data_IF_538766919428
#
_entry.id   IF_538766919428
#
_cell.length_a   1.000
_cell.length_b   1.000
_cell.length_c   1.000
_cell.angle_alpha   90.00
_cell.angle_beta   90.00
_cell.angle_gamma   90.00
#
_symmetry.space_group_name_H-M   'P 1'
#
loop_
_entity.id
_entity.type
_entity.pdbx_description
1 polymer ?
#
# COMPACT_ATOMS: atom_id res chain seq x y z
N UNK A 1 -46.31 -42.90 -28.52
CA UNK A 1 -45.75 -43.78 -28.21
C UNK A 1 -44.26 -43.56 -28.57
N UNK A 2 -43.35 -42.71 -28.50
CA UNK A 2 -42.29 -43.45 -27.89
C UNK A 2 -41.25 -43.93 -29.42
N UNK A 3 -40.10 -43.13 -29.50
CA UNK A 3 -38.96 -42.61 -28.19
C UNK A 3 -37.75 -41.99 -28.88
N UNK A 4 -37.43 -41.01 -27.53
CA UNK A 4 -36.12 -40.70 -27.42
C UNK A 4 -34.97 -41.62 -28.10
N UNK A 5 -33.87 -41.02 -28.66
CA UNK A 5 -32.49 -41.13 -27.97
C UNK A 5 -31.43 -40.40 -28.81
N UNK A 6 -30.49 -39.40 -27.89
CA UNK A 6 -29.64 -38.46 -28.58
C UNK A 6 -28.11 -39.00 -29.23
N UNK A 7 -27.33 -38.18 -29.80
CA UNK A 7 -25.72 -38.29 -29.47
C UNK A 7 -25.24 -36.87 -30.31
N UNK A 8 -25.40 -36.17 -28.96
CA UNK A 8 -23.97 -36.04 -28.58
C UNK A 8 -23.36 -34.77 -29.63
N UNK A 9 -23.18 -33.34 -29.93
CA UNK A 9 -22.29 -32.60 -30.98
C UNK A 9 -20.98 -32.41 -29.63
N UNK A 10 -19.88 -32.28 -29.18
CA UNK A 10 -18.85 -31.53 -28.65
C UNK A 10 -18.98 -30.10 -28.34
N UNK A 11 -19.36 -29.73 -27.17
CA UNK A 11 -19.17 -28.55 -26.61
C UNK A 11 -18.40 -28.45 -25.57
N UNK A 12 -16.85 -28.50 -26.11
CA UNK A 12 -16.11 -27.86 -25.41
C UNK A 12 -16.30 -26.78 -25.19
N UNK A 13 -17.26 -26.66 -23.67
CA UNK A 13 -17.20 -24.76 -22.72
C UNK A 13 -15.87 -25.11 -22.34
N UNK A 14 -14.54 -23.97 -22.83
CA UNK A 14 -13.80 -23.46 -21.73
C UNK A 14 -13.95 -22.69 -20.70
N UNK A 15 -13.81 -23.42 -19.73
CA UNK A 15 -14.34 -22.80 -18.28
C UNK A 15 -13.54 -21.57 -18.20
N UNK A 16 -14.25 -20.35 -17.78
CA UNK A 16 -13.43 -18.93 -17.89
C UNK A 16 -12.69 -19.27 -16.92
N UNK A 17 -11.21 -19.32 -16.74
CA UNK A 17 -10.08 -19.48 -16.30
C UNK A 17 -10.44 -18.34 -14.83
N UNK A 18 -10.81 -19.07 -13.68
CA UNK A 18 -10.62 -18.33 -12.58
C UNK A 18 -9.71 -17.74 -12.48
N UNK A 19 -9.58 -16.82 -12.77
CA UNK A 19 -8.06 -15.89 -11.64
C UNK A 19 -8.09 -16.03 -10.31
N UNK A 20 -7.35 -16.46 -10.08
CA UNK A 20 -7.10 -17.22 -8.64
C UNK A 20 -6.44 -15.66 -8.31
N UNK A 21 -6.57 -14.69 -7.56
CA UNK A 21 -5.62 -13.34 -7.74
C UNK A 21 -4.99 -14.02 -6.35
N UNK A 22 -3.20 -14.53 -6.67
CA UNK A 22 -2.79 -14.77 -5.26
C UNK A 22 -2.89 -13.68 -4.15
N UNK A 23 -3.65 -13.95 -3.17
CA UNK A 23 -3.17 -13.31 -1.95
C UNK A 23 -2.32 -12.06 -2.05
N UNK A 24 -2.48 -11.38 -1.60
CA UNK A 24 -1.27 -9.81 -2.00
C UNK A 24 -0.43 -10.32 -0.67
N UNK A 25 1.16 -10.33 -0.77
CA UNK A 25 2.03 -10.50 0.21
C UNK A 25 1.68 -9.79 1.51
N UNK A 26 1.66 -10.25 2.92
CA UNK A 26 1.98 -9.33 4.11
C UNK A 26 2.47 -8.54 4.10
N UNK A 27 1.97 -7.32 4.51
CA UNK A 27 2.66 -6.14 4.93
C UNK A 27 4.15 -6.06 5.64
N UNK A 28 5.13 -5.35 5.35
CA UNK A 28 6.25 -5.74 5.95
C UNK A 28 6.15 -5.19 7.45
N UNK A 29 6.83 -5.82 8.74
CA UNK A 29 6.83 -4.54 10.16
C UNK A 29 7.55 -3.89 10.19
N UNK A 30 7.22 -2.71 9.51
CA UNK A 30 7.89 -1.71 9.40
C UNK A 30 8.10 -0.72 10.78
N UNK A 31 6.87 -1.16 11.94
CA UNK A 31 6.96 -1.24 13.07
C UNK A 31 8.26 -1.81 13.98
N UNK A 32 9.22 -2.60 13.45
CA UNK A 32 10.53 -3.15 13.69
C UNK A 32 11.37 -2.50 14.19
N UNK A 33 11.37 -1.21 12.66
CA UNK A 33 12.80 -0.39 12.72
C UNK A 33 12.31 0.72 13.23
N UNK A 34 13.82 1.09 14.09
CA UNK A 34 14.06 2.25 14.70
C UNK A 34 13.27 3.55 14.14
N UNK A 35 12.58 4.84 15.11
CA UNK A 35 11.79 5.75 14.77
C UNK A 35 13.13 6.56 14.62
N UNK A 36 12.85 7.75 13.89
CA UNK A 36 13.54 8.62 13.66
C UNK A 36 12.67 10.01 14.44
N UNK A 37 13.22 11.25 14.86
CA UNK A 37 12.52 11.86 15.78
C UNK A 37 11.37 12.86 14.40
N UNK A 38 10.47 12.65 14.15
CA UNK A 38 9.57 12.92 13.39
C UNK A 38 9.57 14.58 12.73
N UNK A 39 10.02 15.12 13.93
CA UNK A 39 10.02 17.00 13.77
C UNK A 39 10.88 17.77 12.86
N UNK A 40 11.89 16.50 12.17
CA UNK A 40 13.12 17.06 11.41
C UNK A 40 12.46 16.66 10.33
N UNK A 41 11.20 16.33 10.13
CA UNK A 41 10.63 16.04 8.43
C UNK A 41 9.45 16.89 8.55
N UNK A 42 9.44 17.61 8.92
CA UNK A 42 8.32 18.63 9.10
C UNK A 42 8.69 19.55 8.10
N UNK A 43 7.29 19.67 7.48
CA UNK A 43 7.14 20.72 5.93
C UNK A 43 5.76 21.37 5.89
N UNK A 44 5.86 22.44 5.24
CA UNK A 44 4.59 23.02 4.86
C UNK A 44 3.51 23.69 6.35
N UNK A 45 4.30 24.57 6.74
CA UNK A 45 4.45 25.23 8.34
C UNK A 45 3.81 23.72 9.42
N UNK A 46 4.59 22.69 9.24
CA UNK A 46 4.67 21.42 10.27
C UNK A 46 3.63 21.03 9.80
N UNK A 47 2.45 21.33 8.94
CA UNK A 47 1.15 20.69 8.65
C UNK A 47 1.19 19.17 8.30
N UNK A 48 2.37 18.78 7.40
CA UNK A 48 2.69 17.73 6.61
C UNK A 48 4.33 17.06 7.42
N UNK A 49 4.07 16.07 7.61
CA UNK A 49 5.55 15.21 7.69
C UNK A 49 6.12 14.39 6.21
N UNK A 50 7.50 14.91 6.24
CA UNK A 50 7.99 14.36 4.47
C UNK A 50 9.03 14.15 4.48
N UNK A 51 9.05 12.83 3.34
CA UNK A 51 10.67 12.19 3.46
C UNK A 51 11.02 11.95 2.14
N UNK A 52 12.02 11.12 1.33
CA UNK A 52 12.21 10.60 0.50
C UNK A 52 12.86 9.68 0.83
N UNK A 53 12.84 8.47 -0.18
CA UNK A 53 13.34 7.34 -0.14
C UNK A 53 14.59 7.28 -1.56
N UNK A 54 15.32 6.16 -0.98
CA UNK A 54 16.67 6.21 -2.04
C UNK A 54 16.34 6.14 -3.57
N UNK A 55 15.36 5.74 -3.57
CA UNK A 55 14.94 6.01 -5.13
C UNK A 55 14.50 7.41 -5.76
N UNK A 56 14.32 7.96 -4.94
CA UNK A 56 13.83 9.64 -5.12
C UNK A 56 12.36 9.54 -4.98
N UNK A 57 11.53 8.82 -4.18
CA UNK A 57 9.90 8.96 -4.60
C UNK A 57 9.89 9.67 -2.87
N UNK A 58 9.22 11.07 -3.06
CA UNK A 58 8.84 11.39 -2.10
C UNK A 58 7.52 10.86 -1.26
N UNK A 59 7.22 10.88 0.12
CA UNK A 59 6.53 10.30 0.50
C UNK A 59 6.17 11.33 1.88
N UNK A 60 4.90 11.33 2.14
CA UNK A 60 4.04 12.47 3.24
C UNK A 60 3.30 11.39 3.89
N UNK A 61 3.11 12.00 5.13
CA UNK A 61 2.39 11.77 6.63
C UNK A 61 1.47 13.09 6.72
N UNK A 62 0.72 13.20 6.28
CA UNK A 62 -0.44 14.51 6.85
C UNK A 62 -0.88 13.98 8.20
N UNK A 63 -1.39 15.38 8.82
CA UNK A 63 -1.97 15.38 10.17
C UNK A 63 -3.11 15.26 10.29
N UNK A 64 -3.80 15.51 9.13
CA UNK A 64 -5.36 15.16 8.83
C UNK A 64 -5.46 13.29 8.71
N UNK A 65 -4.29 12.51 8.80
CA UNK A 65 -4.58 11.16 9.10
C UNK A 65 -3.83 10.81 7.40
N UNK A 66 -4.40 11.46 6.35
CA UNK A 66 -3.77 11.18 4.76
C UNK A 66 -2.05 10.73 5.04
N UNK A 67 -1.79 9.52 4.33
CA UNK A 67 -0.54 9.21 4.04
C UNK A 67 -0.14 8.93 2.14
N UNK A 68 1.26 8.86 1.57
CA UNK A 68 1.13 8.03 0.60
C UNK A 68 2.39 8.94 0.12
N UNK A 69 2.90 8.02 -1.24
CA UNK A 69 4.10 8.42 -2.16
C UNK A 69 3.80 9.08 -3.18
N UNK A 70 4.58 9.84 -3.84
CA UNK A 70 4.84 9.98 -5.24
C UNK A 70 5.88 10.24 -6.06
N UNK A 71 6.13 9.79 -6.68
CA UNK A 71 7.47 10.06 -8.41
C UNK A 71 7.28 8.60 -9.12
N UNK A 72 8.86 8.71 -9.38
CA UNK A 72 8.89 6.85 -10.02
C UNK A 72 8.42 5.77 -9.39
N UNK A 73 7.53 5.31 -8.72
CA UNK A 73 7.07 4.51 -8.17
C UNK A 73 7.73 3.00 -8.92
N UNK A 74 8.77 2.21 -8.44
CA UNK A 74 8.89 1.34 -9.24
C UNK A 74 7.82 0.18 -9.09
N UNK A 75 7.58 -0.89 -10.49
CA UNK A 75 6.61 -1.80 -10.24
C UNK A 75 5.61 -1.89 -10.22
N UNK A 76 4.77 -0.39 -10.39
CA UNK A 76 3.74 -0.13 -9.99
C UNK A 76 1.96 -0.72 -10.97
N UNK A 77 1.64 -1.11 -10.34
CA UNK A 77 -0.09 -1.27 -11.13
C UNK A 77 -0.27 -0.25 -12.21
N UNK A 78 -0.07 -0.78 -13.07
CA UNK A 78 -0.98 0.51 -14.40
C UNK A 78 0.20 0.95 -14.80
N UNK A 79 1.71 1.04 -13.88
CA UNK A 79 2.24 2.23 -14.49
C UNK A 79 2.28 3.45 -13.71
N UNK A 80 1.41 3.48 -12.18
CA UNK A 80 0.71 4.16 -11.61
C UNK A 80 2.15 4.96 -10.81
N UNK A 81 2.32 6.33 -10.92
CA UNK A 81 3.18 7.19 -10.10
C UNK A 81 2.69 7.71 -8.63
N UNK A 82 1.59 7.89 -8.61
CA UNK A 82 1.25 7.58 -6.84
C UNK A 82 0.88 6.60 -6.25
N UNK A 83 0.85 6.50 -4.71
CA UNK A 83 -0.21 5.66 -3.63
C UNK A 83 -0.55 7.00 -2.79
N UNK A 84 -1.70 6.76 -2.09
CA UNK A 84 -2.02 7.12 -1.22
C UNK A 84 -3.37 6.19 -0.59
N UNK A 85 -3.11 6.14 0.92
CA UNK A 85 -4.20 5.77 1.79
C UNK A 85 -4.50 7.05 2.88
N UNK A 86 -5.69 6.71 3.65
CA UNK A 86 -6.39 7.55 4.40
C UNK A 86 -7.31 7.13 5.37
N UNK A 87 -8.31 7.45 5.59
CA UNK A 87 -9.70 6.88 5.87
C UNK A 87 -10.31 5.60 5.67
N UNK A 88 -9.64 5.13 4.36
CA UNK A 88 -9.77 3.50 3.45
C UNK A 88 -8.65 3.13 3.02
N UNK A 89 -8.40 2.13 2.55
CA UNK A 89 -7.44 1.24 1.74
C UNK A 89 -6.65 2.17 0.93
N UNK A 90 -5.54 2.23 0.96
CA UNK A 90 -4.63 2.44 0.07
C UNK A 90 -4.90 2.65 -1.57
N UNK A 91 -4.62 3.50 -2.40
CA UNK A 91 -4.99 2.71 -3.57
C UNK A 91 -3.55 3.80 -4.88
N UNK A 92 -3.37 2.85 -5.82
CA UNK A 92 -2.14 3.24 -6.43
C UNK A 92 -3.51 4.32 -7.52
N UNK A 93 -2.48 5.42 -8.51
CA UNK A 93 -3.09 6.31 -9.33
C UNK A 93 -2.17 6.68 -10.25
N UNK A 94 -2.58 7.25 -11.14
CA UNK A 94 -1.41 8.16 -11.96
C UNK A 94 -1.57 9.93 -12.12
N UNK A 95 -0.92 10.63 -11.76
CA UNK A 95 -1.24 12.04 -12.13
C UNK A 95 -0.27 12.88 -13.15
N UNK A 96 -0.76 13.82 -13.67
CA UNK A 96 0.11 14.63 -14.60
C UNK A 96 1.44 14.68 -14.23
N UNK A 97 1.60 15.03 -13.34
CA UNK A 97 2.63 15.81 -12.27
C UNK A 97 3.02 15.02 -10.22
N UNK A 98 4.10 15.13 -10.48
CA UNK A 98 4.42 14.32 -9.11
C UNK A 98 3.61 14.93 -7.59
N UNK A 99 2.36 14.73 -7.39
CA UNK A 99 1.33 15.56 -6.43
C UNK A 99 2.16 16.16 -5.22
N UNK A 100 3.04 15.33 -5.01
CA UNK A 100 4.51 16.02 -3.59
C UNK A 100 5.41 16.57 -3.75
N UNK A 101 5.53 17.13 -5.08
CA UNK A 101 6.61 17.92 -5.80
C UNK A 101 6.35 19.79 -4.95
N UNK A 102 5.56 19.89 -4.23
CA UNK A 102 5.51 20.99 -3.30
C UNK A 102 6.19 20.90 -2.45
N UNK A 103 6.81 19.71 -2.06
CA UNK A 103 7.73 19.73 -1.06
C UNK A 103 8.86 19.30 -1.83
N UNK A 104 9.75 20.39 -1.81
CA UNK A 104 11.22 20.29 -2.51
C UNK A 104 12.11 20.18 -1.25
N UNK A 105 13.05 19.09 -1.82
CA UNK A 105 14.05 18.32 -1.50
C UNK A 105 13.90 18.30 0.56
N UNK A 106 13.04 16.73 -0.03
CA UNK A 106 12.52 16.17 1.08
C UNK A 106 13.25 15.35 2.18
N UNK A 107 13.78 15.32 2.82
CA UNK A 107 14.73 14.87 3.48
C UNK A 107 15.03 13.34 3.65
N UNK A 108 15.75 12.83 3.01
CA UNK A 108 16.33 11.10 3.22
C UNK A 108 15.85 10.36 4.58
N UNK A 109 14.80 9.51 4.20
CA UNK A 109 14.34 8.84 5.40
C UNK A 109 16.02 7.70 5.36
N UNK A 110 16.96 7.49 6.49
CA UNK A 110 17.53 6.31 6.68
C UNK A 110 17.15 5.34 6.38
N UNK A 111 18.08 4.49 5.97
CA UNK A 111 17.86 2.48 5.75
C UNK A 111 17.79 2.10 6.89
N UNK A 112 16.61 1.18 7.07
CA UNK A 112 16.24 0.29 9.01
C UNK A 112 15.44 1.51 9.22
N UNK A 113 15.14 2.89 9.07
CA UNK A 113 14.52 3.51 10.36
C UNK A 113 12.90 3.54 9.65
N UNK A 114 12.39 3.90 10.90
CA UNK A 114 10.92 4.34 10.00
C UNK A 114 10.28 5.69 10.89
N UNK A 115 9.32 6.66 10.20
CA UNK A 115 8.91 7.54 10.66
C UNK A 115 7.29 7.40 11.17
N UNK A 116 6.65 7.87 12.00
CA UNK A 116 5.00 7.32 12.70
C UNK A 116 4.39 9.01 13.04
N UNK A 117 3.53 8.81 12.64
CA UNK A 117 2.33 9.88 12.91
C UNK A 117 1.10 9.24 13.18
N UNK A 118 0.45 9.14 14.62
CA UNK A 118 -0.29 8.66 14.95
C UNK A 118 -0.89 7.48 14.66
N UNK A 119 -1.40 6.64 13.82
CA UNK A 119 -1.79 5.62 13.64
C UNK A 119 -0.58 4.82 12.41
N UNK A 120 -0.09 6.03 11.44
CA UNK A 120 0.56 5.72 10.20
C UNK A 120 1.67 5.49 10.34
N UNK A 121 2.45 4.20 10.48
CA UNK A 121 3.75 3.77 9.86
C UNK A 121 4.67 4.10 8.60
N UNK A 122 5.63 5.09 8.47
CA UNK A 122 5.86 4.32 7.07
C UNK A 122 7.81 4.22 7.21
N UNK A 123 8.40 3.06 6.68
CA UNK A 123 9.93 2.97 6.97
C UNK A 123 10.39 2.24 5.17
N UNK A 124 12.21 2.67 5.44
CA UNK A 124 12.63 1.87 4.11
C UNK A 124 13.65 1.03 5.03
N UNK A 125 13.89 -0.27 4.45
CA UNK A 125 15.26 -0.81 4.41
C UNK A 125 16.38 -0.44 3.46
N UNK A 126 16.04 0.74 2.57
CA UNK A 126 17.09 0.83 1.33
C UNK A 126 16.94 0.26 0.04
N UNK A 127 15.53 -0.63 -0.05
CA UNK A 127 15.72 -0.97 -1.27
C UNK A 127 13.71 -0.78 -1.25
N UNK A 128 13.07 -1.39 -0.14
CA UNK A 128 11.89 -1.13 -0.35
C UNK A 128 10.98 0.24 0.82
N UNK A 129 10.01 0.62 0.22
CA UNK A 129 9.28 1.39 0.98
C UNK A 129 8.02 1.31 1.67
N UNK A 130 7.87 0.92 2.22
CA UNK A 130 6.25 0.46 3.22
C UNK A 130 5.63 1.82 4.08
N UNK A 131 4.39 1.68 4.34
CA UNK A 131 3.56 2.79 4.88
C UNK A 131 2.78 1.39 5.20
N UNK A 132 1.63 1.23 6.77
CA UNK A 132 0.72 0.68 7.31
C UNK A 132 0.13 1.61 8.31
N UNK A 133 -0.99 1.82 8.29
CA UNK A 133 -1.93 2.18 9.43
C UNK A 133 -2.76 1.23 10.20
N UNK A 134 -2.44 1.15 11.25
CA UNK A 134 -2.32 0.49 12.36
C UNK A 134 -4.29 0.75 12.48
N UNK A 135 -5.01 1.55 12.68
CA UNK A 135 -6.22 1.37 12.49
C UNK A 135 -7.28 0.32 11.92
N UNK A 136 -6.92 0.24 10.63
CA UNK A 136 -7.13 -0.94 9.25
C UNK A 136 -6.66 -1.72 9.11
N UNK A 137 -5.02 -1.55 9.80
CA UNK A 137 -4.33 -2.80 8.89
C UNK A 137 -4.13 -2.81 7.48
N UNK A 138 -4.71 -1.70 7.07
CA UNK A 138 -4.11 -1.68 5.61
C UNK A 138 -2.59 -0.95 5.34
N UNK A 139 -2.40 -0.57 4.33
CA UNK A 139 -0.75 -0.38 4.18
C UNK A 139 -0.65 -0.16 2.39
N UNK A 140 0.64 -0.17 1.83
CA UNK A 140 1.37 -0.47 0.57
C UNK A 140 2.62 -0.62 0.74
N UNK A 141 3.00 -1.05 -0.14
CA UNK A 141 4.91 -1.34 -0.55
C UNK A 141 4.96 -0.88 -1.87
N UNK A 142 6.34 -0.08 -1.88
CA UNK A 142 7.13 0.49 -3.24
C UNK A 142 8.48 -0.54 -3.12
N UNK A 143 8.43 -1.56 -4.55
CA UNK A 143 9.78 -2.28 -4.53
C UNK A 143 10.27 -2.62 -5.84
N UNK A 144 11.49 -2.87 -6.25
CA UNK A 144 11.81 -2.72 -7.59
C UNK A 144 10.96 -4.45 -7.58
N UNK A 145 10.56 -5.09 -6.72
CA UNK A 145 10.28 -7.06 -6.72
C UNK A 145 8.54 -6.81 -7.40
N UNK A 146 8.16 -5.31 -6.69
CA UNK A 146 6.47 -5.62 -6.84
C UNK A 146 5.59 -4.69 -6.25
N UNK A 147 5.24 -3.28 -6.34
CA UNK A 147 4.45 -3.04 -5.48
C UNK A 147 2.99 -2.66 -5.70
N UNK A 148 2.61 -2.84 -4.46
CA UNK A 148 1.41 -3.53 -4.16
C UNK A 148 0.58 -2.79 -2.74
N UNK A 149 -0.54 -2.78 -2.83
CA UNK A 149 -1.18 -1.94 -2.00
C UNK A 149 -2.36 -3.19 -1.38
N UNK A 150 -2.43 -3.20 0.74
CA UNK A 150 -3.31 -4.14 0.83
C UNK A 150 -4.75 -2.94 1.86
N UNK A 151 -5.98 -3.47 0.89
CA UNK A 151 -6.95 -3.04 1.89
C UNK A 151 -7.75 -3.41 2.99
N UNK A 152 -8.20 -2.73 3.97
CA UNK A 152 -8.88 -2.81 5.24
C UNK A 152 -8.42 -4.65 5.51
N UNK A 153 -8.06 -4.85 5.88
CA UNK A 153 -7.82 -6.10 7.16
C UNK A 153 -8.29 -6.47 8.16
N UNK A 154 -9.84 -7.28 8.39
CA UNK A 154 -10.67 -7.22 9.64
C UNK A 154 -9.07 -7.40 10.47
N UNK A 155 -9.25 -6.94 11.68
CA UNK A 155 -8.37 -7.08 12.81
C UNK A 155 -8.43 -8.73 13.35
N UNK A 156 -7.72 -9.38 12.79
CA UNK A 156 -7.82 -10.82 13.23
C UNK A 156 -8.47 -11.42 14.84
N UNK A 157 -8.18 -10.10 15.65
CA UNK A 157 -9.29 -10.81 17.13
C UNK A 157 -10.73 -10.62 15.89
N UNK A 158 -10.76 -12.57 16.13
CA UNK A 158 -12.23 -12.85 16.16
C UNK A 158 -12.76 -12.89 18.01
N UNK A 159 -13.68 -12.40 18.11
CA UNK A 159 -14.35 -11.99 19.27
C UNK A 159 -14.58 -13.66 19.83
N UNK A 160 -13.89 -14.78 20.89
CA UNK A 160 -14.33 -15.59 20.84
C UNK A 160 -15.90 -15.23 21.50
N UNK A 161 -16.61 -14.94 21.58
CA UNK A 161 -17.55 -15.18 22.09
C UNK A 161 -18.27 -16.54 21.99
N UNK A 162 -17.73 -17.43 22.73
CA UNK A 162 -18.67 -18.42 23.50
C UNK A 162 -19.67 -18.10 23.89
N UNK A 163 -21.19 -18.11 23.28
CA UNK A 163 -22.58 -18.14 23.84
C UNK A 163 -22.54 -19.91 24.50
N UNK A 164 -22.51 -20.43 25.47
CA UNK A 164 -22.54 -21.82 25.89
C UNK A 164 -22.78 -21.75 27.49
#
# INVERSE_FOLDING_TARGET
MIGLVSAAGAAVMGVPGVATADDPPPLPNVNAYPPVKTSDYAVMDNNWYAFSTPEGVTCVLQRDGGYGCSGAIPAAPGGANMVSGGTGAPGFASAAAPVFSVVDGAKPLPANTRISYQTVSCGTDGVMTACVDGRNQSGFVISPAGSYAVGDRPSGIKPSVRIG
#
